data_IF_548133967388
#
_entry.id   IF_548133967388
#
_cell.length_a   1.000
_cell.length_b   1.000
_cell.length_c   1.000
_cell.angle_alpha   90.00
_cell.angle_beta   90.00
_cell.angle_gamma   90.00
#
_symmetry.space_group_name_H-M   'P 1'
#
loop_
_entity.id
_entity.type
_entity.pdbx_description
1 polymer ?
#
# COMPACT_ATOMS: atom_id res chain seq x y z
N UNK A 1 35.13 -33.06 24.22
CA UNK A 1 33.40 -31.99 25.13
C UNK A 1 33.13 -30.70 24.87
N UNK A 2 31.32 -31.00 24.33
CA UNK A 2 30.58 -29.76 24.26
C UNK A 2 29.44 -29.83 22.89
N UNK A 3 28.70 -30.69 23.98
CA UNK A 3 27.77 -30.86 22.67
C UNK A 3 26.49 -29.95 23.06
N UNK A 4 26.26 -29.23 22.11
CA UNK A 4 25.72 -28.06 22.23
C UNK A 4 24.24 -28.64 21.22
N UNK A 5 22.89 -28.96 22.01
CA UNK A 5 21.82 -28.96 21.81
C UNK A 5 21.29 -28.44 21.09
N UNK A 6 20.87 -28.56 19.35
CA UNK A 6 19.87 -28.15 18.82
C UNK A 6 18.29 -27.97 19.34
N UNK A 7 17.86 -27.03 20.02
CA UNK A 7 16.33 -26.51 20.12
C UNK A 7 15.70 -26.36 18.80
N UNK A 8 15.28 -27.68 18.91
CA UNK A 8 13.71 -27.28 17.97
C UNK A 8 12.63 -26.49 18.45
N UNK A 9 12.74 -25.34 18.21
CA UNK A 9 10.92 -24.41 18.78
C UNK A 9 10.96 -23.43 17.23
N UNK A 10 10.39 -23.81 16.06
CA UNK A 10 9.57 -23.67 15.26
C UNK A 10 8.31 -22.81 15.54
N UNK A 11 7.94 -21.99 14.61
CA UNK A 11 6.12 -21.58 14.58
C UNK A 11 6.51 -20.14 13.80
N UNK A 12 5.55 -20.01 12.35
CA UNK A 12 5.72 -19.38 11.71
C UNK A 12 6.99 -19.47 10.70
N UNK A 13 6.85 -20.65 9.94
CA UNK A 13 6.41 -20.90 8.76
C UNK A 13 6.47 -22.07 8.56
N UNK A 14 5.48 -22.67 7.39
CA UNK A 14 5.22 -23.92 6.56
C UNK A 14 4.66 -23.09 5.36
N UNK A 15 5.18 -23.21 4.67
CA UNK A 15 5.12 -23.69 3.39
C UNK A 15 6.12 -25.01 2.92
N UNK A 16 5.89 -26.19 3.18
CA UNK A 16 6.61 -27.42 1.75
C UNK A 16 7.01 -26.97 0.36
N UNK A 17 8.04 -25.99 -0.07
CA UNK A 17 8.21 -26.40 -1.40
C UNK A 17 9.66 -26.69 -1.26
N UNK A 18 10.15 -28.27 -1.93
CA UNK A 18 11.54 -28.49 -2.19
C UNK A 18 12.46 -27.74 -2.23
N UNK A 19 13.63 -28.19 -1.30
CA UNK A 19 15.01 -27.75 -1.12
C UNK A 19 15.89 -28.47 -2.10
N UNK A 20 16.15 -27.13 -3.18
CA UNK A 20 17.24 -27.65 -4.60
C UNK A 20 18.35 -26.07 -3.78
N UNK A 21 19.44 -26.90 -2.85
CA UNK A 21 20.85 -26.17 -2.54
C UNK A 21 21.27 -25.75 -4.01
N UNK A 22 21.13 -24.51 -4.07
CA UNK A 22 22.23 -23.82 -5.38
C UNK A 22 23.35 -22.81 -4.82
N UNK A 23 24.44 -24.07 -4.88
CA UNK A 23 25.62 -24.19 -3.89
C UNK A 23 26.28 -22.81 -5.05
N UNK A 24 26.73 -21.38 -4.40
CA UNK A 24 27.29 -20.69 -4.82
C UNK A 24 28.76 -20.91 -5.19
N UNK A 25 28.99 -21.51 -6.50
CA UNK A 25 30.39 -22.07 -6.90
C UNK A 25 31.24 -20.55 -7.62
N UNK A 26 32.07 -19.99 -7.26
CA UNK A 26 33.29 -19.36 -7.52
C UNK A 26 33.72 -20.35 -8.80
N UNK A 27 33.72 -19.20 -9.88
CA UNK A 27 34.72 -19.91 -11.03
C UNK A 27 36.16 -19.26 -10.81
N UNK A 28 36.78 -21.12 -10.68
CA UNK A 28 38.00 -20.88 -10.91
C UNK A 28 38.68 -22.38 -11.16
N UNK A 29 39.21 -22.51 -12.44
CA UNK A 29 39.68 -23.78 -13.05
C UNK A 29 39.31 -24.40 -14.31
N UNK A 30 40.27 -24.17 -15.65
CA UNK A 30 39.84 -24.88 -16.98
C UNK A 30 39.44 -26.04 -16.63
N UNK A 31 38.81 -26.69 -17.64
CA UNK A 31 38.30 -27.63 -17.82
C UNK A 31 36.90 -28.45 -18.57
N UNK A 32 37.93 -28.58 -19.83
CA UNK A 32 37.01 -29.27 -20.88
C UNK A 32 36.45 -30.47 -20.63
N UNK A 33 34.75 -29.69 -20.92
CA UNK A 33 34.27 -31.39 -20.90
C UNK A 33 32.76 -30.69 -21.52
N UNK A 34 32.33 -31.30 -22.77
CA UNK A 34 31.20 -31.71 -23.51
C UNK A 34 29.75 -31.95 -23.09
N UNK A 35 29.00 -31.19 -22.63
CA UNK A 35 27.92 -31.65 -21.66
C UNK A 35 26.38 -31.30 -22.43
N UNK A 36 25.55 -32.03 -22.97
CA UNK A 36 24.18 -31.31 -23.36
C UNK A 36 23.62 -29.97 -22.45
N UNK A 37 23.33 -29.22 -24.11
CA UNK A 37 22.22 -27.96 -23.82
C UNK A 37 20.86 -28.30 -22.76
N UNK A 38 20.78 -28.58 -21.29
CA UNK A 38 19.75 -28.75 -20.84
C UNK A 38 19.99 -26.61 -20.22
N UNK A 39 19.08 -26.13 -21.43
CA UNK A 39 18.57 -24.74 -20.95
C UNK A 39 18.02 -24.59 -19.56
N UNK A 40 18.76 -24.31 -18.74
CA UNK A 40 17.76 -24.01 -17.19
C UNK A 40 17.49 -22.74 -17.81
N UNK A 41 16.02 -23.02 -17.59
CA UNK A 41 15.46 -21.06 -17.77
C UNK A 41 16.28 -20.92 -15.94
N UNK A 42 16.79 -19.96 -16.56
CA UNK A 42 17.19 -19.40 -14.78
C UNK A 42 15.74 -18.63 -14.40
N UNK A 43 15.25 -19.52 -13.28
CA UNK A 43 14.25 -18.59 -13.07
C UNK A 43 14.72 -17.66 -11.89
N UNK A 44 15.06 -16.15 -12.46
CA UNK A 44 15.27 -14.75 -12.15
C UNK A 44 14.16 -14.89 -10.42
N UNK A 45 15.08 -14.85 -9.42
CA UNK A 45 14.49 -14.83 -8.14
C UNK A 45 13.70 -13.43 -7.73
N UNK A 46 12.41 -13.91 -7.20
CA UNK A 46 11.80 -12.30 -7.35
C UNK A 46 12.14 -12.02 -5.83
N UNK A 47 12.08 -10.52 -5.82
CA UNK A 47 11.80 -9.94 -4.26
C UNK A 47 11.14 -9.72 -3.50
N UNK A 48 9.60 -9.37 -4.17
CA UNK A 48 8.02 -9.21 -4.20
C UNK A 48 7.53 -10.61 -4.56
N UNK A 49 6.73 -11.24 -4.14
CA UNK A 49 5.44 -12.17 -4.86
C UNK A 49 4.55 -11.66 -5.17
N UNK A 50 3.83 -12.20 -6.36
CA UNK A 50 2.73 -11.42 -6.84
C UNK A 50 1.34 -10.95 -5.44
N UNK A 51 1.38 -12.10 -4.24
CA UNK A 51 0.04 -11.87 -3.55
C UNK A 51 0.76 -11.06 -2.85
N UNK A 52 2.04 -9.99 -3.04
CA UNK A 52 2.50 -8.81 -2.12
C UNK A 52 3.47 -9.50 -1.12
N UNK A 53 3.87 -10.61 -0.56
CA UNK A 53 4.91 -11.21 0.53
C UNK A 53 6.22 -10.84 -0.20
N UNK A 54 6.88 -10.37 0.76
CA UNK A 54 8.36 -9.74 0.83
C UNK A 54 9.29 -11.18 1.04
N UNK A 55 9.93 -11.53 -0.37
CA UNK A 55 11.04 -13.00 -0.76
C UNK A 55 12.12 -12.70 0.36
N UNK A 56 12.24 -12.20 1.31
CA UNK A 56 13.36 -11.59 2.02
C UNK A 56 13.99 -12.53 3.60
N UNK A 57 14.82 -13.20 3.45
CA UNK A 57 14.85 -13.14 4.99
C UNK A 57 16.52 -12.68 5.53
N UNK A 58 16.21 -12.28 6.68
CA UNK A 58 17.26 -11.61 7.52
C UNK A 58 17.70 -12.66 8.48
N UNK A 59 19.09 -12.56 8.19
CA UNK A 59 19.91 -13.44 9.02
C UNK A 59 20.93 -12.64 10.08
N UNK A 60 21.22 -13.09 11.37
CA UNK A 60 21.80 -12.51 12.15
C UNK A 60 21.84 -11.14 12.69
N UNK A 61 20.78 -11.37 13.26
CA UNK A 61 19.99 -10.27 13.43
C UNK A 61 20.13 -10.56 15.14
N UNK A 62 21.46 -10.05 15.67
CA UNK A 62 21.56 -10.05 17.08
C UNK A 62 20.42 -9.30 17.68
N UNK A 63 20.01 -9.74 19.27
CA UNK A 63 19.18 -9.43 20.14
C UNK A 63 17.59 -9.36 19.93
N UNK A 64 17.16 -10.27 18.49
CA UNK A 64 15.70 -10.31 18.45
C UNK A 64 14.84 -10.57 19.30
N UNK A 65 15.15 -12.05 19.87
CA UNK A 65 14.29 -12.11 21.03
C UNK A 65 13.84 -11.47 22.33
N UNK A 66 15.04 -10.34 22.64
CA UNK A 66 14.78 -9.34 23.34
C UNK A 66 14.09 -8.06 23.00
N UNK A 67 14.33 -7.75 21.80
CA UNK A 67 13.05 -6.53 21.17
C UNK A 67 11.85 -7.14 20.97
N UNK A 68 11.88 -8.16 20.50
CA UNK A 68 10.13 -8.70 20.28
C UNK A 68 9.55 -9.22 21.69
N UNK A 69 10.59 -9.44 22.92
CA UNK A 69 9.89 -9.43 23.88
C UNK A 69 9.34 -8.05 24.78
N UNK A 70 10.35 -7.02 24.40
CA UNK A 70 9.75 -5.25 25.22
C UNK A 70 8.72 -4.89 24.19
N UNK A 71 8.50 -5.50 23.20
CA UNK A 71 7.34 -5.08 22.29
C UNK A 71 5.97 -6.38 22.28
N UNK A 72 5.99 -6.82 23.47
CA UNK A 72 4.67 -7.58 23.75
C UNK A 72 3.15 -7.95 23.25
N UNK A 73 2.80 -7.04 23.07
CA UNK A 73 1.13 -6.36 22.66
C UNK A 73 1.10 -6.50 21.50
N UNK A 74 2.50 -5.97 20.42
CA UNK A 74 2.74 -5.86 19.33
C UNK A 74 2.31 -7.38 18.10
N UNK A 75 3.69 -8.11 19.38
CA UNK A 75 3.79 -9.57 19.27
C UNK A 75 2.85 -10.30 19.19
N UNK A 76 2.37 -10.17 20.11
CA UNK A 76 0.62 -11.18 20.72
C UNK A 76 -0.48 -10.77 19.54
N UNK A 77 -0.67 -9.72 18.91
CA UNK A 77 -1.58 -9.26 18.11
C UNK A 77 -0.55 -9.80 16.52
N UNK A 78 0.29 -9.61 16.73
CA UNK A 78 0.57 -10.57 15.11
C UNK A 78 0.78 -12.06 14.69
N UNK A 79 0.58 -12.65 16.27
CA UNK A 79 0.63 -14.59 16.32
C UNK A 79 -0.72 -14.54 15.41
N UNK A 80 -0.12 -16.10 15.20
CA UNK A 80 -1.61 -16.53 14.37
C UNK A 80 -2.65 -16.97 15.58
N UNK A 81 -3.94 -16.54 15.31
CA UNK A 81 -4.84 -16.89 15.94
C UNK A 81 -5.37 -17.93 17.09
N UNK A 82 -4.41 -18.73 16.40
CA UNK A 82 -4.20 -20.48 16.99
C UNK A 82 -3.52 -20.05 18.58
N UNK A 83 -2.23 -19.53 18.18
CA UNK A 83 -1.18 -19.18 19.13
C UNK A 83 -1.52 -18.13 20.06
N UNK A 84 -2.52 -17.15 19.14
CA UNK A 84 -2.82 -16.30 19.95
C UNK A 84 -4.39 -17.12 21.47
N UNK A 85 -4.61 -17.62 20.51
CA UNK A 85 -6.14 -18.68 21.90
C UNK A 85 -5.01 -19.36 22.71
N UNK A 86 -3.91 -20.27 22.10
CA UNK A 86 -3.31 -21.20 23.22
C UNK A 86 -2.83 -19.96 24.29
N UNK A 87 -2.35 -19.09 24.29
CA UNK A 87 -1.89 -18.27 25.05
C UNK A 87 -2.47 -17.44 26.12
N UNK A 88 -3.90 -17.15 25.24
CA UNK A 88 -4.94 -17.04 26.48
C UNK A 88 -5.80 -17.88 27.15
N UNK A 89 -5.66 -19.49 26.59
CA UNK A 89 -5.80 -20.32 28.01
C UNK A 89 -5.11 -20.99 28.21
N UNK A 90 -3.66 -20.84 28.28
CA UNK A 90 -3.09 -20.66 29.48
C UNK A 90 -2.50 -20.19 30.93
N UNK A 91 -2.94 -18.65 29.85
CA UNK A 91 -2.93 -17.35 31.14
C UNK A 91 -3.99 -17.47 32.16
N UNK A 92 -5.26 -18.18 31.58
CA UNK A 92 -6.46 -18.72 32.63
C UNK A 92 -6.03 -19.62 33.47
N UNK A 93 -5.40 -21.15 32.29
CA UNK A 93 -5.12 -22.43 33.42
C UNK A 93 -4.44 -21.95 34.27
N UNK A 94 -3.00 -21.13 34.57
CA UNK A 94 -1.93 -20.77 35.23
C UNK A 94 -2.42 -19.69 36.21
N UNK A 95 -3.38 -19.02 35.90
CA UNK A 95 -3.93 -17.96 37.12
C UNK A 95 -4.77 -19.11 38.22
N UNK A 96 -5.52 -19.89 37.35
CA UNK A 96 -6.74 -20.92 38.30
C UNK A 96 -5.65 -21.61 38.91
N UNK A 97 -4.62 -22.27 38.43
CA UNK A 97 -3.47 -23.44 39.12
C UNK A 97 -3.19 -22.27 40.60
N UNK A 98 -2.35 -21.32 40.11
CA UNK A 98 -1.63 -20.51 41.03
C UNK A 98 -2.59 -19.61 42.35
N UNK A 99 -4.22 -19.97 41.89
CA UNK A 99 -4.93 -19.06 43.11
C UNK A 99 -5.50 -20.70 43.47
N UNK A 100 -5.63 -21.67 43.18
CA UNK A 100 -5.58 -22.77 43.50
C UNK A 100 -4.81 -23.62 44.42
N UNK A 101 -3.61 -23.28 44.09
CA UNK A 101 -2.57 -23.94 44.81
C UNK A 101 -2.46 -22.91 46.31
N UNK A 102 -2.64 -21.37 46.51
CA UNK A 102 -2.75 -20.65 47.47
C UNK A 102 -3.50 -20.86 47.94
N UNK A 103 -5.43 -21.22 48.03
CA UNK A 103 -6.33 -21.52 48.53
C UNK A 103 -6.07 -22.97 49.00
N UNK A 104 -5.28 -23.72 48.56
CA UNK A 104 -4.97 -25.51 48.86
C UNK A 104 -3.44 -24.90 50.14
N UNK A 105 -2.93 -24.26 50.05
CA UNK A 105 -2.24 -24.06 51.30
C UNK A 105 -2.53 -22.96 52.17
N UNK A 106 -3.36 -22.23 51.86
CA UNK A 106 -4.50 -21.57 52.96
C UNK A 106 -4.85 -22.88 54.04
N UNK A 107 -5.74 -23.44 53.48
CA UNK A 107 -6.49 -24.45 54.00
C UNK A 107 -5.76 -25.67 54.73
N UNK A 108 -4.24 -26.10 54.13
CA UNK A 108 -3.62 -26.60 54.70
C UNK A 108 -3.01 -25.92 56.35
N UNK A 109 -2.53 -24.73 55.99
CA UNK A 109 -2.05 -24.09 56.94
C UNK A 109 -2.85 -23.96 58.03
N UNK A 110 -4.09 -23.73 57.91
CA UNK A 110 -4.99 -23.22 58.85
C UNK A 110 -5.60 -24.74 59.84
N UNK A 111 -6.06 -25.93 59.04
CA UNK A 111 -5.71 -26.68 59.77
C UNK A 111 -7.27 -27.68 58.94
N UNK A 112 -7.79 -26.56 57.83
CA UNK A 112 -9.34 -27.03 57.44
C UNK A 112 -9.30 -28.58 57.28
N UNK A 113 -8.22 -29.53 56.43
CA UNK A 113 -8.26 -30.85 56.14
C UNK A 113 -8.64 -31.53 57.44
N UNK A 114 -8.11 -31.36 58.64
CA UNK A 114 -8.04 -32.05 59.58
C UNK A 114 -9.25 -32.24 60.43
N UNK A 115 -9.93 -31.03 60.96
CA UNK A 115 -10.57 -30.55 62.05
C UNK A 115 -11.88 -29.32 62.00
N UNK A 116 -12.80 -29.77 61.67
CA UNK A 116 -13.81 -28.61 61.52
C UNK A 116 -14.72 -28.02 62.15
N UNK A 117 -13.71 -27.40 63.05
CA UNK A 117 -14.26 -26.60 63.80
C UNK A 117 -14.41 -25.11 63.40
N UNK A 118 -13.45 -24.65 62.80
CA UNK A 118 -13.44 -23.07 62.43
C UNK A 118 -12.97 -23.29 60.74
N UNK A 119 -13.41 -23.17 59.48
CA UNK A 119 -12.26 -23.46 58.04
C UNK A 119 -12.81 -22.01 57.54
N UNK A 120 -11.38 -21.80 56.57
CA UNK A 120 -11.22 -20.60 56.11
C UNK A 120 -12.15 -20.51 54.54
N UNK A 121 -12.46 -21.64 53.99
CA UNK A 121 -12.86 -22.11 52.83
C UNK A 121 -13.51 -23.31 53.01
N UNK A 122 -15.10 -23.23 53.19
CA UNK A 122 -15.83 -24.02 53.15
C UNK A 122 -16.04 -25.51 52.30
N UNK A 123 -16.06 -26.69 52.44
CA UNK A 123 -16.03 -27.55 51.22
C UNK A 123 -14.84 -27.62 50.59
N UNK A 124 -13.26 -27.23 50.99
CA UNK A 124 -12.53 -27.61 50.12
C UNK A 124 -11.58 -28.69 50.83
N UNK A 125 -11.49 -29.85 50.53
CA UNK A 125 -11.29 -30.99 51.11
C UNK A 125 -9.91 -31.80 50.49
N UNK A 126 -9.61 -30.88 49.00
CA UNK A 126 -8.60 -31.52 48.12
C UNK A 126 -7.85 -30.66 47.53
N UNK A 127 -7.25 -30.71 46.81
CA UNK A 127 -6.51 -29.84 45.44
C UNK A 127 -7.30 -29.39 44.48
N UNK A 128 -7.93 -30.68 44.33
CA UNK A 128 -9.23 -30.61 43.01
C UNK A 128 -10.21 -29.72 43.75
N UNK A 129 -11.02 -29.89 44.68
CA UNK A 129 -11.67 -28.80 45.37
C UNK A 129 -10.85 -27.19 45.28
N UNK A 130 -9.89 -27.25 46.06
CA UNK A 130 -9.24 -25.70 45.64
C UNK A 130 -9.43 -25.25 44.29
N UNK A 131 -9.06 -26.10 42.94
CA UNK A 131 -8.97 -25.46 42.32
C UNK A 131 -10.33 -24.89 41.53
N UNK A 132 -11.44 -25.99 41.78
CA UNK A 132 -12.24 -25.66 41.40
C UNK A 132 -13.13 -24.34 41.93
N UNK A 133 -13.18 -24.04 43.26
CA UNK A 133 -13.34 -23.24 43.91
C UNK A 133 -12.61 -21.85 43.43
N UNK A 134 -10.73 -21.53 42.98
CA UNK A 134 -10.53 -20.32 42.09
C UNK A 134 -11.39 -20.68 41.05
N UNK A 135 -11.70 -21.30 40.29
CA UNK A 135 -12.39 -21.17 39.15
C UNK A 135 -13.54 -20.47 39.00
N UNK A 136 -14.26 -20.98 40.15
CA UNK A 136 -15.44 -20.06 40.93
C UNK A 136 -15.51 -19.22 40.89
N UNK A 137 -14.29 -18.55 41.66
CA UNK A 137 -14.26 -17.51 41.91
C UNK A 137 -13.52 -16.73 41.16
N UNK A 138 -12.39 -16.83 40.24
CA UNK A 138 -12.03 -15.72 39.29
C UNK A 138 -13.04 -15.61 37.95
N UNK A 139 -13.85 -16.67 37.63
CA UNK A 139 -14.66 -16.73 36.78
C UNK A 139 -16.10 -16.06 36.96
N UNK A 140 -16.25 -16.01 37.97
CA UNK A 140 -17.43 -14.91 38.74
C UNK A 140 -18.72 -16.51 38.62
N UNK A 141 -18.13 -17.32 38.54
CA UNK A 141 -19.40 -18.79 38.05
C UNK A 141 -20.70 -18.82 39.63
N UNK A 142 -19.46 -18.94 41.10
CA UNK A 142 -19.90 -18.88 41.95
C UNK A 142 -21.28 -19.92 42.36
N UNK A 143 -20.73 -21.19 42.32
CA UNK A 143 -21.94 -21.83 42.01
C UNK A 143 -22.49 -22.06 43.65
N UNK A 144 -21.72 -21.62 45.24
CA UNK A 144 -22.24 -21.51 46.15
C UNK A 144 -21.77 -22.50 47.32
N UNK A 145 -21.65 -23.59 46.48
CA UNK A 145 -20.90 -25.06 47.78
C UNK A 145 -20.13 -24.91 47.83
N UNK A 146 -18.98 -24.09 47.25
CA UNK A 146 -17.59 -23.53 48.05
C UNK A 146 -17.56 -22.18 48.21
N UNK A 147 -17.37 -22.07 49.91
CA UNK A 147 -17.43 -20.41 49.70
C UNK A 147 -16.79 -19.85 51.08
N UNK A 148 -16.07 -18.36 51.06
CA UNK A 148 -14.88 -17.93 52.14
C UNK A 148 -15.78 -17.82 53.30
N UNK A 149 -15.35 -17.90 54.61
CA UNK A 149 -15.58 -17.28 55.53
C UNK A 149 -14.79 -16.24 56.14
N UNK A 150 -16.09 -15.64 57.08
CA UNK A 150 -14.76 -14.75 58.28
C UNK A 150 -13.69 -14.97 58.84
N UNK A 151 -14.01 -16.34 59.09
CA UNK A 151 -12.59 -16.68 60.33
C UNK A 151 -10.91 -16.10 59.46
N UNK A 152 -10.97 -16.47 58.18
CA UNK A 152 -9.31 -16.21 57.99
C UNK A 152 -9.11 -14.47 56.80
N UNK A 153 -8.89 -13.83 57.54
CA UNK A 153 -8.80 -12.53 56.54
C UNK A 153 -7.42 -12.65 55.66
N UNK A 154 -6.90 -13.41 55.56
CA UNK A 154 -6.50 -14.41 54.44
C UNK A 154 -6.58 -14.59 52.70
N UNK A 155 -7.80 -15.16 53.44
CA UNK A 155 -8.53 -15.72 52.36
C UNK A 155 -9.55 -14.81 51.51
N UNK A 156 -9.61 -14.02 52.59
CA UNK A 156 -10.77 -12.84 52.08
C UNK A 156 -9.79 -12.29 51.33
N UNK A 157 -9.10 -11.46 51.40
CA UNK A 157 -7.91 -10.53 50.80
C UNK A 157 -7.55 -11.69 49.28
N UNK A 158 -7.12 -13.23 49.51
CA UNK A 158 -6.94 -13.31 48.15
C UNK A 158 -7.77 -13.53 46.96
N UNK A 159 -9.28 -13.23 47.84
CA UNK A 159 -10.59 -13.68 46.47
C UNK A 159 -10.42 -11.85 46.57
N UNK A 160 -10.85 -10.95 47.07
CA UNK A 160 -9.98 -9.83 46.71
C UNK A 160 -9.39 -9.52 45.46
N UNK A 161 -7.82 -9.74 45.87
CA UNK A 161 -6.72 -9.98 44.71
C UNK A 161 -7.31 -10.79 43.62
N UNK A 162 -7.55 -11.89 43.61
CA UNK A 162 -7.86 -12.87 42.45
C UNK A 162 -8.98 -12.09 41.70
N UNK A 163 -10.08 -11.58 42.43
CA UNK A 163 -11.05 -10.91 41.57
C UNK A 163 -10.22 -9.49 40.55
N UNK A 164 -9.21 -9.26 41.23
CA UNK A 164 -8.85 -7.81 40.61
C UNK A 164 -7.74 -8.10 39.43
N UNK A 165 -6.70 -9.61 39.62
CA UNK A 165 -6.13 -9.73 38.85
C UNK A 165 -7.22 -10.81 37.75
N UNK A 166 -8.22 -11.42 38.04
CA UNK A 166 -9.19 -11.78 37.21
C UNK A 166 -9.48 -10.52 35.85
N UNK A 167 -10.07 -9.60 36.45
CA UNK A 167 -10.50 -8.27 35.73
C UNK A 167 -9.49 -7.74 34.79
N UNK A 168 -7.79 -7.76 35.21
CA UNK A 168 -7.10 -7.70 34.77
C UNK A 168 -6.69 -8.72 33.29
N UNK A 169 -6.60 -9.67 33.66
CA UNK A 169 -6.39 -10.45 32.34
C UNK A 169 -7.55 -10.47 31.87
N UNK A 170 -8.60 -10.45 31.89
CA UNK A 170 -10.18 -10.58 31.01
C UNK A 170 -10.13 -8.82 30.11
N UNK A 171 -9.68 -8.08 30.68
CA UNK A 171 -9.53 -6.79 29.90
C UNK A 171 -8.42 -7.07 29.09
N UNK A 172 -7.49 -7.33 29.17
CA UNK A 172 -6.08 -7.75 28.54
C UNK A 172 -6.58 -8.74 26.94
N UNK A 173 -6.96 -9.43 27.30
CA UNK A 173 -7.63 -10.16 26.30
C UNK A 173 -8.70 -9.95 25.12
N UNK A 174 -9.74 -8.91 26.32
CA UNK A 174 -10.76 -8.25 25.38
C UNK A 174 -10.06 -7.11 24.57
N UNK A 175 -8.98 -6.56 25.23
CA UNK A 175 -8.13 -5.50 24.22
C UNK A 175 -7.22 -5.94 23.02
N UNK A 176 -6.81 -7.28 23.23
CA UNK A 176 -5.51 -7.60 22.13
C UNK A 176 -6.60 -8.53 21.26
N UNK A 177 -7.70 -9.62 21.71
CA UNK A 177 -8.49 -9.67 20.71
C UNK A 177 -9.17 -8.49 19.47
N UNK A 178 -9.61 -7.47 20.00
CA UNK A 178 -10.46 -6.27 19.46
C UNK A 178 -9.21 -5.51 18.75
N UNK A 179 -8.18 -5.96 18.80
CA UNK A 179 -7.09 -4.92 18.44
C UNK A 179 -6.20 -5.88 17.28
N UNK A 180 -6.30 -7.18 17.29
CA UNK A 180 -6.60 -8.24 16.39
C UNK A 180 -7.38 -8.59 15.07
N UNK A 181 -8.49 -8.22 16.06
CA UNK A 181 -10.13 -7.62 14.70
C UNK A 181 -10.26 -6.95 13.73
N UNK A 182 -9.52 -5.60 14.63
CA UNK A 182 -9.43 -4.67 13.96
C UNK A 182 -8.31 -4.53 12.81
N UNK A 183 -7.25 -5.48 12.77
CA UNK A 183 -6.41 -5.38 11.86
C UNK A 183 -6.55 -5.54 10.53
N UNK A 184 -6.74 -4.66 9.67
CA UNK A 184 -6.87 -4.89 7.45
C UNK A 184 -6.14 -6.02 7.15
N UNK A 185 -5.79 -6.86 7.92
CA UNK A 185 -4.80 -8.23 7.28
C UNK A 185 -5.64 -8.84 5.78
N UNK A 186 -7.17 -9.09 6.22
CA UNK A 186 -7.70 -9.24 5.51
C UNK A 186 -8.33 -8.70 4.02
N UNK A 187 -8.13 -7.33 4.19
CA UNK A 187 -8.18 -6.32 3.10
C UNK A 187 -7.61 -6.48 1.89
N UNK A 188 -5.87 -7.05 2.10
CA UNK A 188 -5.43 -6.86 1.16
C UNK A 188 -5.70 -7.99 0.21
N UNK A 189 -6.51 -9.19 0.21
CA UNK A 189 -6.81 -10.07 -0.15
C UNK A 189 -7.89 -9.79 -1.62
N UNK A 190 -8.61 -8.23 -1.12
CA UNK A 190 -9.71 -7.91 -1.33
C UNK A 190 -8.96 -6.76 -2.37
N UNK A 191 -8.06 -6.09 -2.67
CA UNK A 191 -7.00 -5.41 -3.37
C UNK A 191 -6.19 -6.24 -4.66
N UNK A 192 -6.63 -5.90 -5.77
CA UNK A 192 -6.18 -6.87 -6.93
C UNK A 192 -5.49 -5.74 -8.33
N UNK A 193 -4.65 -6.48 -8.19
CA UNK A 193 -3.50 -5.76 -9.36
C UNK A 193 -3.73 -6.88 -10.59
N UNK A 194 -3.61 -6.13 -11.42
CA UNK A 194 -3.54 -7.07 -12.96
C UNK A 194 -2.46 -7.81 -12.88
N UNK A 195 -2.58 -8.98 -13.83
CA UNK A 195 -1.23 -10.21 -13.49
C UNK A 195 -0.28 -9.35 -14.10
N UNK A 196 -0.40 -9.04 -15.57
CA UNK A 196 0.41 -8.47 -16.35
C UNK A 196 0.73 -6.66 -16.55
N UNK A 197 1.87 -6.25 -16.70
CA UNK A 197 1.37 -4.77 -16.99
C UNK A 197 1.93 -4.67 -18.27
N UNK A 198 1.81 -3.44 -19.02
CA UNK A 198 1.30 -3.62 -20.06
C UNK A 198 2.60 -2.06 -20.43
N UNK A 199 3.07 -2.20 -22.08
CA UNK A 199 3.27 -0.52 -22.32
C UNK A 199 2.83 -0.40 -23.62
N UNK A 200 2.06 0.53 -23.46
CA UNK A 200 1.57 0.86 -24.96
C UNK A 200 1.51 2.46 -25.66
N UNK A 201 1.44 3.14 -26.96
CA UNK A 201 1.36 4.74 -26.41
C UNK A 201 -0.13 5.16 -26.36
N UNK A 202 -0.53 6.60 -25.59
CA UNK A 202 -1.51 6.74 -24.73
C UNK A 202 -1.02 8.44 -25.10
N UNK A 203 -2.20 9.18 -25.77
CA UNK A 203 -2.22 10.59 -26.16
C UNK A 203 -0.59 10.94 -26.77
N UNK A 204 -0.22 10.05 -27.55
CA UNK A 204 1.14 10.85 -28.34
C UNK A 204 2.34 10.18 -27.38
N UNK A 205 2.47 9.56 -25.99
CA UNK A 205 3.73 9.43 -25.35
C UNK A 205 3.50 8.10 -25.29
N UNK A 206 4.56 7.40 -24.80
CA UNK A 206 4.87 5.93 -24.47
C UNK A 206 4.71 6.08 -23.26
N UNK A 207 3.84 4.97 -22.38
CA UNK A 207 3.30 4.59 -20.90
C UNK A 207 3.55 3.44 -20.72
N UNK A 208 3.89 3.30 -19.55
CA UNK A 208 4.01 1.61 -18.81
C UNK A 208 2.15 1.94 -17.68
N UNK A 209 1.85 0.72 -17.90
CA UNK A 209 0.44 0.67 -17.19
C UNK A 209 0.66 -0.29 -16.44
N UNK A 210 -0.46 -0.43 -15.65
CA UNK A 210 -0.95 -1.62 -14.96
C UNK A 210 -2.14 -1.57 -14.26
N UNK A 211 -3.32 -2.71 -13.63
CA UNK A 211 -4.13 -2.28 -13.36
C UNK A 211 -4.43 -2.49 -11.60
N UNK A 212 -5.56 -1.78 -10.92
CA UNK A 212 -5.92 -1.72 -9.78
C UNK A 212 -7.12 -2.06 -9.56
N UNK A 213 -7.98 -2.74 -8.81
CA UNK A 213 -9.11 -3.13 -8.71
C UNK A 213 -9.72 -3.43 -7.20
N UNK A 214 -10.84 -3.19 -7.06
CA UNK A 214 -11.43 -3.10 -5.34
C UNK A 214 -12.43 -4.34 -5.86
N UNK A 215 -12.19 -5.62 -4.99
CA UNK A 215 -13.38 -6.70 -5.01
C UNK A 215 -14.46 -6.17 -3.97
N UNK A 216 -14.28 -5.32 -3.13
CA UNK A 216 -15.61 -4.81 -2.54
C UNK A 216 -16.44 -3.55 -2.70
N UNK A 217 -17.73 -3.79 -2.35
CA UNK A 217 -18.49 -2.28 -2.24
C UNK A 217 -18.02 -1.08 -1.61
N UNK A 218 -17.23 -1.90 -0.45
CA UNK A 218 -16.76 -0.50 0.57
C UNK A 218 -15.63 0.18 0.00
N UNK A 219 -15.29 1.30 0.06
CA UNK A 219 -14.28 2.32 -0.34
C UNK A 219 -12.92 2.03 0.13
N UNK A 220 -11.84 2.34 -0.55
CA UNK A 220 -10.45 2.13 -0.05
C UNK A 220 -10.75 4.32 0.14
N UNK A 221 -10.04 4.79 1.47
CA UNK A 221 -10.67 6.38 1.66
C UNK A 221 -8.72 6.46 1.66
N UNK A 222 -8.62 7.52 0.84
CA UNK A 222 -7.18 8.25 0.37
C UNK A 222 -6.32 7.32 -0.22
N UNK A 223 -7.21 6.80 -0.83
CA UNK A 223 -6.36 5.59 -2.01
C UNK A 223 -5.04 5.91 -2.83
N UNK A 224 -3.95 5.95 -2.84
CA UNK A 224 -2.73 6.01 -3.70
C UNK A 224 -2.12 5.21 -4.10
N UNK A 225 -0.73 5.26 -5.32
CA UNK A 225 -0.21 4.43 -5.38
C UNK A 225 1.12 4.76 -5.76
N UNK A 226 2.16 3.87 -5.70
CA UNK A 226 3.29 3.99 -5.87
C UNK A 226 4.13 2.95 -6.45
N UNK A 227 5.04 3.06 -7.41
CA UNK A 227 5.65 2.32 -7.84
C UNK A 227 7.40 2.52 -8.28
N UNK A 228 8.11 1.39 -7.77
CA UNK A 228 9.52 1.30 -7.39
C UNK A 228 10.31 0.62 -8.79
N UNK A 229 11.18 0.71 -9.10
CA UNK A 229 12.08 -0.05 -10.00
C UNK A 229 13.07 -0.93 -9.37
N UNK A 230 13.29 -1.92 -9.14
CA UNK A 230 14.33 -2.96 -8.18
C UNK A 230 15.50 -3.33 -9.12
N UNK A 231 16.38 -2.91 -9.37
CA UNK A 231 17.54 -3.73 -10.27
C UNK A 231 19.19 -3.37 -9.49
N UNK A 232 19.96 -4.02 -9.75
CA UNK A 232 21.06 -3.88 -9.17
C UNK A 232 22.16 -3.18 -10.13
N UNK A 233 22.92 -2.10 -9.83
CA UNK A 233 23.51 -1.20 -10.41
C UNK A 233 25.19 -1.49 -9.79
N UNK A 234 25.95 -0.65 -10.38
CA UNK A 234 27.27 0.17 -10.00
C UNK A 234 27.09 1.18 -10.24
N UNK A 235 27.73 2.57 -9.30
CA UNK A 235 27.75 3.60 -9.64
C UNK A 235 29.03 4.00 -10.12
N UNK A 236 29.21 5.22 -10.48
CA UNK A 236 30.50 5.36 -11.78
C UNK A 236 31.47 6.08 -10.76
N UNK A 237 31.54 5.79 -8.99
CA UNK A 237 32.37 5.73 -8.50
C UNK A 237 33.11 4.63 -7.92
N UNK A 238 32.24 3.32 -8.43
CA UNK A 238 32.52 1.77 -8.09
C UNK A 238 31.64 0.98 -7.52
N UNK A 239 30.95 1.49 -6.34
CA UNK A 239 29.99 1.07 -5.44
C UNK A 239 29.04 0.05 -6.31
N UNK A 240 29.08 -1.22 -5.52
CA UNK A 240 28.20 -1.99 -6.31
C UNK A 240 26.82 -1.66 -5.19
N UNK A 241 25.99 -2.16 -5.37
CA UNK A 241 24.45 -1.89 -5.00
C UNK A 241 23.54 -3.36 -5.85
N UNK A 242 23.45 -4.27 -4.89
CA UNK A 242 23.02 -5.22 -4.74
C UNK A 242 21.51 -5.08 -5.63
N UNK A 243 20.62 -4.35 -4.82
CA UNK A 243 19.38 -4.16 -5.25
C UNK A 243 18.89 -2.11 -4.99
N UNK A 244 18.89 -1.73 -6.32
CA UNK A 244 18.85 -0.13 -5.59
C UNK A 244 17.38 -0.38 -6.20
N UNK A 245 16.58 0.56 -5.47
CA UNK A 245 15.35 1.41 -5.67
C UNK A 245 14.96 2.43 -6.09
N UNK A 246 15.03 2.46 -7.07
CA UNK A 246 14.38 3.82 -8.31
C UNK A 246 13.14 3.88 -8.21
N UNK A 247 12.97 5.10 -8.10
CA UNK A 247 11.00 5.56 -7.78
C UNK A 247 10.77 5.95 -9.40
N UNK A 248 9.08 5.34 -9.56
CA UNK A 248 8.92 5.66 -11.02
C UNK A 248 7.35 6.49 -10.53
N UNK A 249 7.30 7.58 -11.55
CA UNK A 249 6.75 8.41 -11.38
C UNK A 249 5.40 8.20 -11.68
N UNK A 250 4.22 8.02 -10.69
CA UNK A 250 3.06 7.94 -11.09
C UNK A 250 2.11 9.19 -11.05
N UNK A 251 2.78 10.59 -10.74
CA UNK A 251 2.45 11.28 -10.96
C UNK A 251 2.20 12.32 -9.31
N UNK A 252 3.27 11.82 -8.81
CA UNK A 252 3.11 12.30 -7.56
C UNK A 252 3.31 13.88 -6.95
N UNK A 253 3.89 14.70 -7.99
CA UNK A 253 4.23 16.35 -7.57
C UNK A 253 2.99 16.91 -8.09
N UNK A 254 1.99 16.54 -8.60
CA UNK A 254 0.90 16.58 -9.70
C UNK A 254 -0.47 16.04 -8.68
N UNK A 255 -0.21 15.42 -7.75
CA UNK A 255 -0.94 14.55 -6.82
C UNK A 255 -1.74 13.57 -7.97
N UNK A 256 -1.93 12.94 -8.79
CA UNK A 256 -2.51 12.45 -9.29
C UNK A 256 -2.26 10.58 -9.05
N UNK A 257 -1.41 10.42 -8.58
CA UNK A 257 -1.26 9.49 -7.67
C UNK A 257 -2.37 8.84 -6.87
N UNK A 258 -3.14 10.09 -6.33
CA UNK A 258 -4.55 9.91 -5.35
C UNK A 258 -5.49 9.68 -6.26
N UNK A 259 -6.25 8.84 -5.84
CA UNK A 259 -7.11 7.48 -7.30
C UNK A 259 -8.70 7.46 -6.46
N UNK A 260 -9.48 7.62 -6.92
CA UNK A 260 -10.82 7.40 -6.34
C UNK A 260 -11.74 5.74 -6.88
N UNK A 261 -10.87 4.92 -5.95
CA UNK A 261 -10.76 3.69 -6.61
C UNK A 261 -12.18 2.87 -6.40
N UNK A 262 -13.62 3.25 -7.44
CA UNK A 262 -14.41 2.38 -7.27
C UNK A 262 -14.71 1.37 -8.37
N UNK A 263 -14.14 1.71 -9.68
CA UNK A 263 -13.76 0.83 -10.70
C UNK A 263 -12.87 0.46 -11.08
N UNK A 264 -12.44 -0.64 -11.87
CA UNK A 264 -10.96 -0.60 -11.52
C UNK A 264 -9.82 0.29 -12.10
N UNK A 265 -9.30 1.05 -11.84
CA UNK A 265 -8.07 2.30 -12.40
C UNK A 265 -6.98 1.47 -13.47
N UNK A 266 -6.66 1.67 -14.25
CA UNK A 266 -5.17 1.33 -14.87
C UNK A 266 -4.14 2.66 -14.33
N UNK A 267 -3.41 2.54 -13.79
CA UNK A 267 -1.95 3.10 -13.60
C UNK A 267 -1.33 3.32 -14.89
N UNK A 268 -1.33 4.74 -14.96
CA UNK A 268 0.08 5.59 -15.90
C UNK A 268 1.12 6.15 -15.35
N UNK A 269 2.15 5.40 -15.89
CA UNK A 269 3.77 6.06 -15.28
C UNK A 269 3.80 6.27 -16.64
N UNK A 270 4.36 7.71 -17.22
CA UNK A 270 4.80 8.38 -18.42
C UNK A 270 6.04 7.87 -18.16
N UNK A 271 6.81 7.45 -20.14
CA UNK A 271 7.90 7.38 -19.83
C UNK A 271 8.70 8.31 -20.71
N UNK A 272 9.25 9.63 -19.94
CA UNK A 272 9.66 10.71 -19.90
C UNK A 272 11.35 10.38 -19.66
N UNK A 273 12.04 11.75 -19.80
CA UNK A 273 13.54 11.77 -19.73
C UNK A 273 13.52 11.72 -18.39
N UNK A 274 12.85 11.77 -17.61
CA UNK A 274 13.63 11.31 -15.89
C UNK A 274 13.16 9.82 -15.37
N UNK A 275 12.22 9.39 -16.53
CA UNK A 275 12.21 7.49 -16.34
C UNK A 275 12.97 6.95 -16.52
N UNK A 276 13.15 6.03 -15.77
CA UNK A 276 14.71 4.81 -15.93
C UNK A 276 14.17 4.08 -16.87
N UNK A 277 12.96 4.11 -17.96
CA UNK A 277 12.88 3.46 -19.02
C UNK A 277 13.05 3.97 -19.83
N UNK A 278 13.50 5.67 -20.04
CA UNK A 278 13.74 6.21 -21.26
C UNK A 278 14.25 5.79 -22.56
N UNK A 279 15.61 5.17 -22.09
CA UNK A 279 16.00 4.57 -23.27
C UNK A 279 16.12 3.06 -23.42
N UNK A 280 15.35 2.54 -22.79
CA UNK A 280 14.89 1.37 -22.79
C UNK A 280 13.86 1.11 -24.41
N UNK A 281 14.13 0.16 -25.31
CA UNK A 281 13.69 -0.44 -26.12
C UNK A 281 12.59 -1.61 -25.73
N UNK A 282 12.09 -2.40 -27.14
CA UNK A 282 11.01 -3.77 -26.83
C UNK A 282 12.09 -4.83 -26.64
N UNK A 283 13.60 -4.77 -27.01
CA UNK A 283 14.47 -5.62 -27.40
C UNK A 283 14.98 -5.61 -26.32
N UNK A 284 15.16 -5.07 -25.74
CA UNK A 284 16.28 -4.68 -24.15
C UNK A 284 15.25 -4.96 -23.42
N UNK A 285 14.03 -4.50 -23.09
CA UNK A 285 12.84 -5.19 -21.80
C UNK A 285 13.18 -7.13 -21.88
N UNK A 286 13.28 -6.98 -23.38
CA UNK A 286 13.07 -9.13 -22.89
C UNK A 286 14.39 -9.59 -22.64
N UNK A 287 15.33 -8.89 -22.68
CA UNK A 287 16.98 -9.18 -22.42
C UNK A 287 17.18 -8.58 -20.79
N UNK A 288 16.52 -7.75 -20.60
CA UNK A 288 16.38 -6.72 -18.74
C UNK A 288 16.28 -7.79 -17.76
N UNK A 289 17.22 -7.67 -16.95
CA UNK A 289 16.50 -8.23 -15.15
C UNK A 289 16.29 -7.22 -14.30
N UNK A 290 15.26 -6.74 -14.24
CA UNK A 290 14.60 -5.90 -13.14
C UNK A 290 13.12 -6.83 -12.92
N UNK A 291 13.05 -5.63 -11.93
CA UNK A 291 11.42 -6.53 -10.86
C UNK A 291 10.90 -4.48 -10.59
N UNK A 292 9.60 -4.59 -11.11
CA UNK A 292 9.03 -3.33 -10.56
C UNK A 292 7.99 -3.69 -9.82
N UNK A 293 8.29 -3.05 -8.45
CA UNK A 293 7.24 -3.27 -7.07
C UNK A 293 6.19 -2.23 -7.46
N UNK A 294 5.43 -2.19 -7.32
CA UNK A 294 3.80 -1.85 -7.47
C UNK A 294 3.07 -2.15 -6.13
N UNK A 295 3.01 -0.25 -5.08
CA UNK A 295 2.02 -0.19 -3.96
C UNK A 295 1.18 0.39 -3.97
N UNK A 296 -0.12 -0.11 -3.40
CA UNK A 296 -1.83 0.58 -3.22
C UNK A 296 -1.74 0.99 -1.75
N UNK A 297 -1.91 1.76 -1.15
CA UNK A 297 -2.09 2.61 0.18
C UNK A 297 -3.20 3.13 0.23
N UNK A 298 -3.79 3.04 1.34
CA UNK A 298 -5.28 3.68 1.88
C UNK A 298 -5.92 3.29 3.02
N UNK A 299 -6.86 3.96 3.18
CA UNK A 299 -7.90 3.78 4.54
C UNK A 299 -8.86 2.57 4.43
N UNK A 300 -9.30 1.17 5.10
CA UNK A 300 -10.46 1.25 5.18
C UNK A 300 -11.47 1.92 6.02
N UNK A 301 -12.72 1.63 5.26
CA UNK A 301 -13.73 2.51 5.13
C UNK A 301 -14.51 2.42 7.27
N UNK A 302 -14.43 1.18 7.33
CA UNK A 302 -15.14 0.87 8.58
C UNK A 302 -14.17 1.31 9.72
N UNK A 303 -12.79 1.11 9.31
CA UNK A 303 -11.96 0.85 10.53
C UNK A 303 -11.19 2.36 10.66
N UNK A 304 -10.80 2.87 9.52
CA UNK A 304 -10.13 4.03 9.00
C UNK A 304 -8.76 3.49 9.53
N UNK A 305 -8.35 2.35 9.37
CA UNK A 305 -6.93 1.85 9.65
C UNK A 305 -6.14 1.77 7.99
N UNK A 306 -5.33 2.27 8.24
CA UNK A 306 -4.35 2.15 7.03
C UNK A 306 -3.90 0.44 6.36
N UNK A 307 -3.68 0.28 5.15
CA UNK A 307 -3.40 -0.61 4.74
C UNK A 307 -2.67 -0.51 3.58
N UNK A 308 -1.68 -1.49 3.25
CA UNK A 308 -1.08 -1.62 2.17
C UNK A 308 -0.75 -2.87 1.33
N UNK A 309 -1.31 -2.63 0.05
CA UNK A 309 -1.21 -4.05 -0.77
C UNK A 309 -0.10 -3.70 -1.38
N UNK A 310 0.42 -4.98 -2.11
CA UNK A 310 1.64 -5.01 -3.28
C UNK A 310 1.38 -6.41 -3.98
N UNK A 311 2.37 -5.73 -5.38
CA UNK A 311 2.43 -6.71 -6.24
C UNK A 311 3.80 -6.26 -6.70
N UNK A 312 4.48 -6.96 -7.88
CA UNK A 312 5.40 -7.16 -8.31
C UNK A 312 5.01 -8.05 -10.25
N UNK A 313 6.06 -6.85 -11.01
CA UNK A 313 6.20 -6.92 -12.68
C UNK A 313 7.56 -7.35 -12.51
N UNK A 314 8.15 -8.77 -13.18
CA UNK A 314 9.37 -8.98 -13.33
C UNK A 314 9.17 -8.09 -14.98
N UNK A 315 10.39 -8.20 -15.61
CA UNK A 315 10.52 -7.66 -17.64
C UNK A 315 9.85 -8.85 -17.95
N UNK A 316 10.00 -9.91 -17.87
CA UNK A 316 8.98 -11.00 -18.67
C UNK A 316 7.27 -10.93 -18.63
N UNK A 317 6.77 -10.18 -17.33
CA UNK A 317 5.37 -10.19 -16.94
C UNK A 317 5.03 -8.68 -17.59
N UNK A 318 5.54 -8.39 -18.32
CA UNK A 318 5.26 -6.61 -18.71
C UNK A 318 5.62 -6.54 -20.31
N UNK A 319 4.07 -6.68 -20.80
CA UNK A 319 3.98 -6.79 -22.38
C UNK A 319 4.24 -5.55 -23.30
N UNK A 320 4.99 -5.68 -24.25
CA UNK A 320 5.21 -4.63 -25.11
C UNK A 320 4.08 -4.70 -26.06
N UNK A 321 3.43 -3.49 -26.32
CA UNK A 321 2.24 -2.92 -27.61
C UNK A 321 1.08 -3.95 -26.89
N UNK A 322 0.83 -3.81 -25.91
CA UNK A 322 -0.56 -4.71 -25.42
C UNK A 322 -1.71 -3.47 -24.61
N UNK A 323 -2.80 -3.33 -24.76
CA UNK A 323 -3.54 -2.57 -23.80
C UNK A 323 -4.76 -3.14 -23.02
N UNK A 324 -4.96 -2.69 -22.06
CA UNK A 324 -5.94 -3.63 -21.11
C UNK A 324 -7.12 -3.29 -22.12
N UNK A 325 -7.85 -4.60 -21.96
CA UNK A 325 -9.71 -4.54 -21.77
C UNK A 325 -10.62 -3.58 -21.16
N UNK A 326 -11.59 -3.02 -21.94
CA UNK A 326 -12.61 -2.30 -21.28
C UNK A 326 -12.81 -3.03 -20.14
N UNK A 327 -13.52 -2.77 -19.15
CA UNK A 327 -14.33 -3.76 -17.76
C UNK A 327 -15.31 -2.84 -17.13
N UNK A 328 -15.18 -1.88 -17.69
CA UNK A 328 -16.19 -0.98 -17.16
C UNK A 328 -17.56 -0.53 -18.47
N UNK A 329 -18.62 -0.90 -18.31
CA UNK A 329 -20.01 -0.99 -19.35
C UNK A 329 -21.01 0.16 -18.72
N UNK A 330 -21.56 1.18 -19.77
CA UNK A 330 -23.04 1.44 -19.27
C UNK A 330 -23.80 0.53 -19.51
N UNK A 331 -24.94 0.24 -18.71
CA UNK A 331 -26.46 -0.30 -18.53
C UNK A 331 -27.31 1.23 -18.19
N UNK A 332 -28.69 0.68 -18.99
CA UNK A 332 -29.74 1.47 -19.15
C UNK A 332 -29.79 2.47 -17.32
N UNK A 333 -29.48 2.17 -16.65
CA UNK A 333 -29.86 3.20 -14.84
C UNK A 333 -28.54 3.02 -14.30
N UNK A 334 -27.19 1.96 -14.72
CA UNK A 334 -26.24 1.37 -13.77
C UNK A 334 -25.11 1.68 -14.62
N UNK A 335 -23.89 1.52 -13.66
CA UNK A 335 -22.60 1.03 -14.70
C UNK A 335 -22.34 -0.12 -14.05
N UNK A 336 -21.79 -1.45 -14.88
CA UNK A 336 -20.98 -2.44 -14.83
C UNK A 336 -19.70 -3.22 -14.57
N UNK A 337 -19.49 -3.60 -14.10
CA UNK A 337 -18.21 -3.55 -14.25
C UNK A 337 -17.96 -5.46 -14.62
N UNK A 338 -17.25 -5.84 -15.49
CA UNK A 338 -16.73 -7.20 -16.00
C UNK A 338 -15.66 -7.49 -15.41
N UNK A 339 -15.21 -8.33 -13.85
CA UNK A 339 -14.00 -8.80 -13.80
C UNK A 339 -13.29 -9.54 -14.41
N UNK A 340 -14.50 -10.40 -15.08
CA UNK A 340 -13.29 -11.72 -16.20
C UNK A 340 -12.36 -11.16 -17.20
N UNK A 341 -12.70 -9.86 -17.77
CA UNK A 341 -11.71 -9.33 -18.39
C UNK A 341 -10.98 -8.24 -17.89
N UNK A 342 -10.55 -8.73 -16.30
CA UNK A 342 -9.67 -7.41 -15.65
C UNK A 342 -8.23 -7.71 -16.09
N UNK A 343 -7.38 -9.14 -16.12
CA UNK A 343 -6.29 -9.04 -16.83
C UNK A 343 -6.09 -9.28 -18.21
N UNK A 344 -7.50 -9.39 -18.98
CA UNK A 344 -7.63 -9.66 -19.93
C UNK A 344 -6.61 -7.96 -21.26
N UNK A 345 -5.67 -8.41 -21.83
CA UNK A 345 -5.23 -7.45 -23.09
C UNK A 345 -5.14 -8.04 -23.79
N UNK A 346 -5.11 -6.90 -25.06
CA UNK A 346 -5.20 -7.13 -26.49
C UNK A 346 -4.13 -6.46 -27.11
N UNK A 347 -3.44 -7.17 -28.19
CA UNK A 347 -1.83 -6.45 -29.27
C UNK A 347 -2.41 -5.19 -30.10
N UNK A 348 -2.19 -4.17 -29.84
CA UNK A 348 -1.64 -2.76 -30.35
C UNK A 348 -0.15 -2.79 -31.37
N UNK A 349 -0.46 -3.31 -32.91
CA UNK A 349 0.74 -3.21 -33.91
C UNK A 349 0.94 -2.13 -34.17
N UNK A 350 0.64 -0.81 -33.96
CA UNK A 350 0.64 0.45 -34.29
C UNK A 350 1.51 0.69 -32.96
N UNK A 351 1.90 0.28 -32.12
CA UNK A 351 2.93 0.58 -30.85
C UNK A 351 4.42 0.17 -31.64
N UNK A 352 5.48 1.96 -31.25
CA UNK A 352 6.78 1.73 -31.98
C UNK A 352 7.01 0.20 -30.80
N UNK A 353 8.72 0.15 -31.42
CA UNK A 353 9.19 -1.23 -30.67
C UNK A 353 10.81 -0.40 -30.02
N UNK A 354 10.67 0.80 -30.74
CA UNK A 354 11.75 1.64 -30.77
C UNK A 354 12.03 2.58 -28.59
N UNK A 355 13.07 2.62 -28.00
CA UNK A 355 12.66 3.45 -27.08
C UNK A 355 11.95 4.68 -27.38
N UNK A 356 11.72 5.26 -25.70
CA UNK A 356 10.86 6.36 -25.59
C UNK A 356 11.93 7.44 -25.98
N UNK A 357 13.20 7.85 -25.81
CA UNK A 357 13.97 8.44 -26.28
C UNK A 357 14.39 8.53 -27.71
N UNK A 358 14.06 7.20 -28.44
CA UNK A 358 14.28 7.05 -29.98
C UNK A 358 13.09 7.99 -30.72
N UNK A 359 12.10 8.03 -29.99
CA UNK A 359 10.71 8.24 -30.37
C UNK A 359 10.69 10.04 -30.44
N UNK A 360 11.47 10.65 -29.27
CA UNK A 360 11.63 11.84 -28.65
C UNK A 360 12.46 12.49 -30.19
N UNK A 361 13.50 11.50 -30.04
CA UNK A 361 14.55 12.39 -31.20
C UNK A 361 14.04 11.97 -32.72
N UNK A 362 13.30 10.93 -33.21
CA UNK A 362 12.08 11.51 -34.60
C UNK A 362 11.46 12.03 -34.20
N UNK A 363 10.63 12.27 -33.34
CA UNK A 363 9.83 13.24 -33.47
C UNK A 363 10.29 15.17 -33.61
N UNK A 364 11.41 15.14 -32.66
CA UNK A 364 11.97 16.29 -33.58
C UNK A 364 12.63 16.57 -34.76
N UNK A 365 13.37 15.74 -35.36
CA UNK A 365 14.01 15.55 -36.22
C UNK A 365 12.98 16.16 -37.53
N UNK A 366 11.56 15.41 -37.55
CA UNK A 366 10.57 15.73 -38.43
C UNK A 366 9.53 17.04 -37.99
N UNK A 367 9.79 17.39 -36.82
CA UNK A 367 9.58 18.77 -36.72
C UNK A 367 10.53 19.86 -37.19
N UNK A 368 12.02 19.64 -37.08
CA UNK A 368 12.84 20.53 -37.94
C UNK A 368 12.80 20.50 -38.96
N UNK A 369 12.50 19.62 -39.85
CA UNK A 369 12.12 19.27 -41.09
C UNK A 369 11.47 19.72 -41.76
N UNK A 370 10.01 19.84 -41.47
CA UNK A 370 8.87 21.00 -41.51
C UNK A 370 9.10 22.32 -41.52
N UNK A 371 10.25 22.72 -40.32
CA UNK A 371 11.03 24.10 -40.05
C UNK A 371 11.41 24.50 -41.27
N UNK A 372 12.31 23.87 -42.00
CA UNK A 372 13.18 24.14 -42.65
C UNK A 372 13.11 24.22 -44.17
N UNK A 373 11.45 23.80 -44.41
CA UNK A 373 10.64 24.02 -45.80
C UNK A 373 10.03 25.43 -45.58
N UNK A 374 9.69 26.15 -44.91
CA UNK A 374 9.07 27.67 -44.92
C UNK A 374 10.23 28.64 -44.82
N UNK A 375 11.49 28.71 -44.02
CA UNK A 375 12.22 29.27 -44.13
C UNK A 375 12.77 29.81 -45.48
N UNK A 376 12.72 29.04 -46.48
CA UNK A 376 13.32 29.22 -48.26
C UNK A 376 12.19 29.21 -49.05
N UNK A 377 10.70 29.20 -48.13
CA UNK A 377 10.08 29.83 -49.55
C UNK A 377 9.72 31.28 -48.81
N UNK A 378 9.89 32.00 -47.81
CA UNK A 378 9.71 33.27 -47.11
C UNK A 378 11.37 33.97 -48.10
N UNK A 379 12.53 33.53 -48.15
CA UNK A 379 13.20 34.05 -48.29
C UNK A 379 13.52 34.19 -50.12
N UNK A 380 12.10 33.41 -50.78
CA UNK A 380 12.18 33.30 -52.10
C UNK A 380 10.93 34.73 -52.88
N UNK A 381 10.09 35.13 -51.91
CA UNK A 381 8.87 35.73 -52.03
C UNK A 381 9.35 37.32 -51.39
N UNK A 382 10.06 37.55 -50.78
CA UNK A 382 10.93 39.11 -50.86
C UNK A 382 12.03 39.78 -51.82
N UNK A 383 12.05 38.96 -52.96
CA UNK A 383 13.15 39.30 -54.02
C UNK A 383 12.15 39.38 -55.25
N UNK A 384 11.24 39.49 -55.73
CA UNK A 384 10.45 39.80 -56.81
C UNK A 384 9.13 40.53 -56.49
N UNK A 385 9.68 42.52 -56.30
CA UNK A 385 8.61 43.17 -56.72
C UNK A 385 9.27 44.88 -56.13
N UNK A 386 10.18 45.27 -56.56
CA UNK A 386 9.99 46.83 -56.75
C UNK A 386 11.32 47.08 -58.09
N UNK A 387 10.70 47.49 -59.21
CA UNK A 387 10.89 48.47 -60.32
C UNK A 387 9.73 49.14 -60.77
N UNK A 388 10.03 50.76 -61.24
CA UNK A 388 9.62 51.36 -62.28
C UNK A 388 8.19 51.88 -61.63
N UNK A 389 8.62 52.87 -61.49
CA UNK A 389 7.93 54.92 -62.27
C UNK A 389 6.88 55.51 -61.39
N UNK A 390 7.36 56.48 -60.94
CA UNK A 390 6.92 58.39 -61.15
C UNK A 390 4.91 57.99 -61.24
N UNK A 391 4.75 59.45 -60.73
CA UNK A 391 5.21 60.79 -60.81
C UNK A 391 4.41 61.86 -59.93
N UNK A 392 4.88 63.10 -59.69
CA UNK A 392 4.16 64.63 -59.65
C UNK A 392 3.48 64.71 -58.19
N UNK A 393 3.30 65.59 -57.60
CA UNK A 393 3.57 66.57 -57.37
C UNK A 393 3.12 67.51 -56.06
N UNK A 394 3.86 68.36 -55.86
CA UNK A 394 3.78 69.39 -54.91
C UNK A 394 4.03 69.86 -53.50
N UNK A 395 5.18 70.45 -53.34
CA UNK A 395 5.52 71.78 -52.19
C UNK A 395 4.51 72.17 -51.13
N UNK A 396 5.41 71.97 -49.52
CA UNK A 396 5.53 73.48 -49.39
C UNK A 396 6.29 73.24 -48.29
N UNK A 397 7.58 74.35 -47.68
CA UNK A 397 8.65 74.02 -47.38
C UNK A 397 8.41 74.29 -45.44
N UNK A 398 8.99 73.58 -44.69
CA UNK A 398 9.02 74.24 -43.36
C UNK A 398 10.05 73.45 -42.29
N UNK A 399 11.01 73.87 -42.44
CA UNK A 399 12.46 74.11 -41.58
C UNK A 399 12.51 72.94 -40.24
N UNK A 400 13.40 71.84 -40.31
CA UNK A 400 14.27 71.59 -39.04
C UNK A 400 14.13 72.21 -37.48
N UNK A 401 14.04 71.28 -36.76
CA UNK A 401 14.99 70.68 -35.84
C UNK A 401 14.72 69.46 -35.08
N UNK A 402 15.91 68.88 -34.49
CA UNK A 402 16.32 67.68 -33.64
C UNK A 402 15.69 67.82 -32.04
N UNK A 403 15.73 66.33 -32.01
CA UNK A 403 15.82 66.07 -30.64
C UNK A 403 14.55 65.11 -29.80
N UNK A 404 14.04 63.96 -29.79
CA UNK A 404 15.03 63.05 -28.71
C UNK A 404 14.25 63.26 -27.50
N UNK A 405 13.99 61.82 -26.84
CA UNK A 405 14.20 61.52 -25.59
C UNK A 405 12.43 61.18 -24.90
N UNK A 406 11.80 60.37 -24.77
CA UNK A 406 11.26 59.57 -24.00
C UNK A 406 9.97 59.85 -23.27
N UNK A 407 9.59 58.23 -23.09
CA UNK A 407 8.61 57.79 -22.05
C UNK A 407 7.48 58.23 -22.03
N UNK A 408 6.33 57.28 -22.13
CA UNK A 408 5.16 56.47 -21.24
C UNK A 408 3.78 57.17 -20.80
N UNK A 409 2.98 56.20 -20.73
CA UNK A 409 1.44 56.32 -20.02
C UNK A 409 0.71 56.71 -20.89
N UNK A 410 -0.42 55.76 -21.85
CA UNK A 410 -1.13 55.59 -21.70
C UNK A 410 -2.48 56.06 -20.39
N UNK A 411 -3.40 56.56 -21.04
CA UNK A 411 -4.63 56.69 -20.86
C UNK A 411 -5.49 55.75 -19.75
N UNK A 412 -6.23 56.33 -18.55
CA UNK A 412 -7.09 56.06 -17.99
C UNK A 412 -8.25 56.69 -18.91
N UNK A 413 -9.91 55.15 -18.91
CA UNK A 413 -10.68 55.36 -19.36
C UNK A 413 -11.46 57.00 -19.91
N UNK A 414 -12.75 56.75 -20.80
CA UNK A 414 -14.28 57.08 -20.61
C UNK A 414 -14.62 56.64 -21.47
N UNK A 415 -15.72 55.66 -21.27
CA UNK A 415 -17.08 55.70 -21.67
C UNK A 415 -17.55 56.24 -23.03
N UNK A 416 -18.56 55.21 -23.54
CA UNK A 416 -20.16 55.11 -24.23
C UNK A 416 -19.94 54.37 -24.89
N UNK A 417 -21.49 53.40 -25.39
CA UNK A 417 -22.66 53.26 -24.90
C UNK A 417 -23.29 52.76 -25.03
N UNK A 418 -23.70 51.76 -24.06
CA UNK A 418 -25.43 52.09 -23.90
C UNK A 418 -26.62 51.43 -25.36
N UNK A 419 -26.75 50.35 -25.24
CA UNK A 419 -29.02 50.52 -25.32
C UNK A 419 -29.34 49.33 -24.96
N UNK A 420 -30.52 49.43 -24.76
CA UNK A 420 -31.44 49.05 -23.95
C UNK A 420 -31.85 47.11 -24.00
N UNK A 421 -32.36 46.81 -23.18
CA UNK A 421 -34.13 46.34 -23.17
C UNK A 421 -34.58 45.16 -21.98
N UNK A 422 -35.31 46.02 -20.87
CA UNK A 422 -36.72 45.69 -20.33
C UNK A 422 -36.82 44.75 -20.37
N UNK A 423 -37.61 44.83 -18.88
CA UNK A 423 -38.64 44.22 -18.12
C UNK A 423 -38.41 43.11 -17.41
N UNK A 424 -38.82 42.85 -15.88
CA UNK A 424 -39.22 42.54 -14.89
C UNK A 424 -39.49 41.08 -14.30
N UNK A 425 -39.57 40.94 -13.10
CA UNK A 425 -40.16 39.90 -11.76
C UNK A 425 -39.37 38.71 -11.52
N UNK A 426 -38.80 38.34 -10.64
CA UNK A 426 -39.54 37.92 -9.35
C UNK A 426 -39.72 36.03 -9.19
N UNK A 427 -39.64 35.44 -8.56
CA UNK A 427 -39.99 35.52 -7.41
C UNK A 427 -38.87 34.77 -6.25
N UNK A 428 -38.70 35.03 -5.03
CA UNK A 428 -37.47 34.22 -3.84
C UNK A 428 -38.52 33.61 -2.85
N UNK A 429 -38.53 32.39 -2.67
CA UNK A 429 -39.39 32.34 -1.28
C UNK A 429 -38.54 31.36 -0.30
N UNK A 430 -38.87 32.26 1.06
CA UNK A 430 -38.30 31.49 2.41
C UNK A 430 -38.92 30.92 2.95
N UNK A 431 -38.44 29.94 3.68
CA UNK A 431 -39.09 28.52 4.45
C UNK A 431 -38.43 29.22 5.78
N UNK A 432 -39.58 29.06 7.04
CA UNK A 432 -39.29 29.26 8.55
C UNK A 432 -38.80 27.93 9.25
N UNK A 433 -38.59 27.91 10.10
CA UNK A 433 -37.77 27.18 11.02
C UNK A 433 -38.94 26.25 11.82
N UNK A 434 -37.97 24.98 12.64
CA UNK A 434 -38.85 24.00 13.08
C UNK A 434 -38.77 23.87 14.41
N UNK A 435 -39.80 23.97 14.82
CA UNK A 435 -40.20 23.63 16.55
C UNK A 435 -39.21 22.41 17.36
N UNK A 436 -38.90 22.91 18.06
CA UNK A 436 -38.33 21.74 19.11
C UNK A 436 -39.43 20.68 19.95
N UNK A 437 -39.53 19.65 20.10
CA UNK A 437 -40.35 18.51 20.91
C UNK A 437 -39.65 17.96 22.20
N UNK A 438 -40.19 18.23 23.17
CA UNK A 438 -40.00 18.33 24.38
C UNK A 438 -40.50 16.40 24.60
N UNK A 439 -39.47 16.08 26.22
CA UNK A 439 -39.77 15.03 26.55
C UNK A 439 -41.05 14.56 26.75
N UNK A 440 -41.20 12.84 26.53
CA UNK A 440 -42.45 11.88 27.72
C UNK A 440 -41.76 10.91 28.46
N UNK A 441 -41.92 10.58 29.68
CA UNK A 441 -41.78 9.51 30.44
C UNK A 441 -42.78 8.76 29.63
N UNK A 442 -42.02 7.54 29.88
CA UNK A 442 -42.24 6.10 30.87
C UNK A 442 -41.28 5.21 30.91
#
# INVERSE_FOLDING_TARGET
>A
MGSVRTHRYSIVSSEEDGMKLATIATPNGYGNGNAGGRSHSQQTTRFVNKDGHCNVQFVNMSEKGQRYLADIFTTCVDIRWRWMLVIFCLSFLLSWLFFGFVFWLVALSNGDLERGEQMCVSNVDSFTAAFLFSVETQTTIGYGYRYVTEDCPVAVFMVVFQSIVGCIIDAFIIGAVMAKMAKPKKRNETLVFSHYATIAMRDGKLCLMWRVGNLRKSHLVEAHVRAQLLKSRTTAEGEFIPLDQMDIDVGFDTGIDRIFLVSPITIVHEIDEDSPFYDMSKQELESSEFEIVVILEGMVEATAMTTQCRSSYLASEILWGHRFEPVLFEEKNHYKVDYSRFDNTYEVPSTPQCSARDLAEKKYIVSTSNSFCYENEVALMDKEDTEDDDDEDDEDEGKVDMNLVDESAVLEDTNTDAVSDAVSNQDTVPLEPRPLRRESEI
#
